data_IF_857638256685
#
_entry.id   IF_857638256685
#
_cell.length_a   1.000
_cell.length_b   1.000
_cell.length_c   1.000
_cell.angle_alpha   90.00
_cell.angle_beta   90.00
_cell.angle_gamma   90.00
#
_symmetry.space_group_name_H-M   'P 1'
#
loop_
_entity.id
_entity.type
_entity.pdbx_description
1 polymer ?
#
# COMPACT_ATOMS: atom_id res chain seq x y z
N UNK A 1 -0.57 -4.65 -1.17
CA UNK A 1 0.23 -5.20 -1.96
C UNK A 1 -0.24 -3.99 -3.06
N UNK A 2 1.27 -3.57 -3.70
CA UNK A 2 1.44 -2.46 -4.31
C UNK A 2 1.46 -2.69 -5.53
N UNK A 3 1.15 -2.21 -6.63
CA UNK A 3 1.13 -2.35 -8.44
C UNK A 3 1.88 -1.41 -9.24
N UNK A 4 2.38 -1.43 -9.75
CA UNK A 4 3.35 -0.20 -10.55
C UNK A 4 3.59 -0.64 -12.09
N UNK A 5 4.03 0.92 -13.17
CA UNK A 5 4.48 0.47 -14.16
C UNK A 5 3.31 -0.56 -15.14
N UNK A 6 3.84 -1.01 -16.09
CA UNK A 6 3.38 -1.81 -17.03
C UNK A 6 2.52 -3.31 -16.79
N UNK A 7 2.62 -3.47 -15.67
CA UNK A 7 1.68 -4.50 -14.73
C UNK A 7 0.23 -3.78 -14.71
N UNK A 8 0.25 -2.50 -14.35
CA UNK A 8 -1.12 -1.87 -14.02
C UNK A 8 -1.84 -1.87 -15.38
N UNK A 9 -1.19 -2.02 -17.01
CA UNK A 9 -2.04 -1.99 -18.11
C UNK A 9 -2.38 -3.58 -18.04
N UNK A 10 -1.46 -4.63 -17.63
CA UNK A 10 -2.43 -5.87 -17.25
C UNK A 10 -3.55 -5.89 -16.47
N UNK A 11 -3.47 -5.06 -15.67
CA UNK A 11 -4.56 -5.80 -14.94
C UNK A 11 -6.30 -4.83 -14.90
N UNK A 12 -5.93 -2.99 -15.37
CA UNK A 12 -6.70 -2.23 -15.32
C UNK A 12 -7.41 -2.53 -16.94
N UNK A 13 -6.62 -2.64 -17.90
CA UNK A 13 -6.60 -3.13 -19.49
C UNK A 13 -6.43 -1.40 -20.22
N UNK A 14 -5.31 -1.32 -19.31
CA UNK A 14 -4.65 0.21 -20.43
C UNK A 14 -3.92 -0.38 -21.10
N UNK A 15 -3.63 0.87 -22.62
CA UNK A 15 -2.94 1.17 -23.28
C UNK A 15 -1.61 1.01 -23.01
N UNK A 16 -0.92 0.58 -23.68
CA UNK A 16 0.46 0.00 -23.70
C UNK A 16 1.20 1.75 -23.99
N UNK A 17 2.32 2.84 -23.43
CA UNK A 17 3.01 3.36 -23.66
C UNK A 17 3.97 3.81 -24.74
N UNK A 18 4.46 2.50 -25.26
CA UNK A 18 5.72 2.30 -26.41
C UNK A 18 7.23 2.99 -25.79
N UNK A 19 7.79 3.59 -26.58
CA UNK A 19 9.28 3.74 -25.87
C UNK A 19 9.64 5.03 -25.35
N UNK A 20 8.50 4.91 -24.26
CA UNK A 20 8.88 6.47 -23.47
C UNK A 20 8.54 5.75 -21.93
N UNK A 21 9.08 6.82 -20.83
CA UNK A 21 9.38 6.07 -19.76
C UNK A 21 8.61 7.14 -19.07
N UNK A 22 8.42 8.09 -19.23
CA UNK A 22 7.74 9.17 -18.05
C UNK A 22 6.59 8.64 -17.49
N UNK A 23 6.27 8.04 -17.64
CA UNK A 23 5.02 7.02 -16.77
C UNK A 23 5.55 6.02 -16.42
N UNK A 24 6.48 5.35 -16.14
CA UNK A 24 7.09 4.44 -15.23
C UNK A 24 7.65 5.31 -14.45
N UNK A 25 8.60 6.73 -14.42
CA UNK A 25 9.41 7.28 -13.25
C UNK A 25 7.49 7.73 -12.76
N UNK A 26 6.98 8.30 -12.95
CA UNK A 26 5.82 8.97 -12.47
C UNK A 26 4.91 7.80 -11.44
N UNK A 27 4.69 6.41 -12.20
CA UNK A 27 4.34 5.48 -11.26
C UNK A 27 4.96 5.12 -10.67
N UNK A 28 6.19 5.03 -10.27
CA UNK A 28 7.07 4.44 -9.14
C UNK A 28 7.22 5.28 -7.71
N UNK A 29 7.51 6.97 -8.67
CA UNK A 29 6.63 7.53 -7.40
C UNK A 29 5.66 7.58 -6.35
N UNK A 30 4.72 7.42 -7.37
CA UNK A 30 3.44 7.47 -6.77
C UNK A 30 3.25 6.12 -6.05
N UNK A 31 4.04 4.66 -6.77
CA UNK A 31 3.60 3.51 -5.96
C UNK A 31 4.80 3.68 -4.48
N UNK A 32 5.43 3.94 -4.43
CA UNK A 32 6.31 4.94 -3.35
C UNK A 32 5.10 5.10 -1.92
N UNK A 33 5.28 6.02 -2.76
CA UNK A 33 4.35 7.02 -1.37
C UNK A 33 2.97 6.55 -1.23
N UNK A 34 2.23 5.36 -2.10
CA UNK A 34 0.88 4.53 -1.49
C UNK A 34 1.83 3.23 -0.46
N UNK A 35 3.00 2.61 -0.96
CA UNK A 35 3.22 2.28 0.09
C UNK A 35 3.69 2.73 1.41
N UNK A 36 4.42 3.20 1.61
CA UNK A 36 4.37 4.34 2.99
C UNK A 36 3.29 4.66 3.51
N UNK A 37 2.11 5.07 2.69
CA UNK A 37 1.20 5.17 3.38
C UNK A 37 0.16 3.97 3.96
N UNK A 38 0.24 2.97 3.00
CA UNK A 38 -0.27 1.83 3.07
C UNK A 38 0.43 1.43 4.55
N UNK A 39 1.91 1.21 4.57
CA UNK A 39 2.53 0.85 5.93
C UNK A 39 1.96 1.25 6.89
N UNK A 40 2.22 2.97 7.33
CA UNK A 40 1.52 3.80 8.12
C UNK A 40 0.50 3.30 8.97
N UNK A 41 -0.71 2.99 7.89
CA UNK A 41 -1.98 2.78 7.82
C UNK A 41 -1.92 0.66 9.17
N UNK A 42 -0.95 0.02 8.32
CA UNK A 42 -1.11 -1.09 9.26
C UNK A 42 -0.39 -0.99 10.55
N UNK A 43 0.77 0.15 10.40
CA UNK A 43 1.06 0.21 12.04
C UNK A 43 -0.40 0.83 12.92
N UNK A 44 -0.69 1.47 12.47
CA UNK A 44 -2.12 2.12 13.49
C UNK A 44 -2.91 1.01 13.49
N UNK A 45 -3.22 0.28 12.71
CA UNK A 45 -3.97 -0.84 12.77
C UNK A 45 -3.66 -2.09 13.06
N UNK A 46 -2.26 -1.98 13.83
CA UNK A 46 -1.42 -3.28 14.51
C UNK A 46 -1.50 -2.75 15.96
N UNK A 47 -1.48 -1.54 16.35
CA UNK A 47 -1.12 -0.52 17.38
C UNK A 47 -2.58 -0.32 18.23
N UNK A 48 -3.50 -0.02 17.31
CA UNK A 48 -4.91 -0.51 17.81
C UNK A 48 -5.36 -1.94 17.99
N UNK A 49 -4.76 -2.68 17.80
CA UNK A 49 -4.97 -4.16 18.21
C UNK A 49 -4.42 -4.54 19.46
N UNK A 50 -3.71 -4.07 19.62
CA UNK A 50 -2.75 -4.43 20.59
C UNK A 50 -3.54 -3.68 21.90
N UNK A 51 -3.25 -2.35 21.82
CA UNK A 51 -3.95 -1.80 22.77
C UNK A 51 -5.93 -2.83 22.99
N UNK A 52 -6.34 -2.89 22.11
CA UNK A 52 -7.37 -3.33 22.51
C UNK A 52 -7.38 -5.42 23.48
N UNK A 53 -5.87 -5.70 22.96
CA UNK A 53 -5.85 -6.84 24.23
C UNK A 53 -5.46 -6.48 25.26
N UNK A 54 -4.57 -5.61 25.05
CA UNK A 54 -4.72 -5.20 26.98
C UNK A 54 -5.83 -5.37 27.94
N UNK A 55 -6.69 -4.67 27.12
CA UNK A 55 -7.50 -4.25 27.56
C UNK A 55 -8.42 -5.57 28.07
N UNK A 56 -8.71 -6.16 27.11
CA UNK A 56 -9.21 -7.75 27.36
C UNK A 56 -8.16 -8.48 28.48
N UNK A 57 -7.01 -8.51 28.19
CA UNK A 57 -6.27 -9.64 29.33
C UNK A 57 -6.51 -8.73 30.75
N UNK A 58 -6.59 -7.04 31.12
CA UNK A 58 -6.74 -6.78 32.16
C UNK A 58 -8.41 -7.57 32.71
N UNK A 59 -9.36 -7.35 32.01
CA UNK A 59 -10.82 -7.74 32.54
C UNK A 59 -10.75 -9.26 32.41
N UNK A 60 -9.71 -10.40 31.92
CA UNK A 60 -10.18 -11.84 32.28
C UNK A 60 -9.19 -12.48 33.62
N UNK A 61 -8.71 -11.33 34.22
CA UNK A 61 -7.92 -11.63 35.22
C UNK A 61 -8.44 -11.41 36.61
#
# INVERSE_FOLDING_TARGET
>A
MVICGMEVAELDGCPRMGPTFGAMYMSGLKAAQVALNSLRRQQEEEAAAEAGQEGKEMVAA
#
